data_IF_932740819431
#
_entry.id   IF_932740819431
#
_cell.length_a   1.000
_cell.length_b   1.000
_cell.length_c   1.000
_cell.angle_alpha   90.00
_cell.angle_beta   90.00
_cell.angle_gamma   90.00
#
_symmetry.space_group_name_H-M   'P 1'
#
loop_
_entity.id
_entity.type
_entity.pdbx_description
1 polymer ?
#
# COMPACT_ATOMS: atom_id res chain seq x y z
N UNK A 1 -12.65 53.74 14.97
CA UNK A 1 -11.64 53.14 13.66
C UNK A 1 -10.59 52.27 14.19
N UNK A 2 -9.90 52.47 14.96
CA UNK A 2 -8.38 51.62 15.56
C UNK A 2 -9.32 50.11 16.22
N UNK A 3 -10.02 50.19 16.67
CA UNK A 3 -10.57 49.50 17.11
C UNK A 3 -10.93 48.15 17.06
N UNK A 4 -11.49 48.31 15.57
CA UNK A 4 -12.02 47.76 15.13
C UNK A 4 -10.62 46.76 14.15
N UNK A 5 -10.11 47.51 13.82
CA UNK A 5 -8.68 46.82 12.94
C UNK A 5 -8.04 46.07 14.25
N UNK A 6 -8.00 46.51 15.50
CA UNK A 6 -7.65 45.63 16.85
C UNK A 6 -8.67 44.06 16.88
N UNK A 7 -9.56 43.73 16.71
CA UNK A 7 -10.07 42.78 16.57
C UNK A 7 -10.41 42.03 15.84
N UNK A 8 -9.44 42.55 14.22
CA UNK A 8 -9.52 41.51 12.83
C UNK A 8 -8.02 41.01 12.88
N UNK A 9 -7.44 41.46 14.15
CA UNK A 9 -6.11 40.92 14.42
C UNK A 9 -6.21 40.29 14.63
N UNK A 10 -6.84 40.32 15.88
CA UNK A 10 -6.98 39.17 17.10
C UNK A 10 -7.41 38.15 16.71
N UNK A 11 -8.65 38.41 15.57
CA UNK A 11 -9.77 37.11 14.72
C UNK A 11 -8.59 36.34 13.86
N UNK A 12 -7.40 37.24 13.27
CA UNK A 12 -6.16 36.47 12.04
C UNK A 12 -5.00 35.40 13.35
N UNK A 13 -4.71 36.37 14.37
CA UNK A 13 -3.88 34.98 15.16
C UNK A 13 -4.67 34.05 15.91
N UNK A 14 -6.19 34.13 16.14
CA UNK A 14 -6.42 33.16 17.11
C UNK A 14 -7.25 31.72 16.03
N UNK A 15 -7.48 32.49 14.53
CA UNK A 15 -7.79 31.23 13.56
C UNK A 15 -6.96 30.25 13.07
N UNK A 16 -5.75 30.38 13.23
CA UNK A 16 -4.99 29.35 12.70
C UNK A 16 -4.31 28.88 13.87
N UNK A 17 -4.99 27.54 14.46
CA UNK A 17 -4.34 26.89 15.17
C UNK A 17 -5.70 25.77 15.32
N UNK A 18 -6.43 25.58 14.20
CA UNK A 18 -6.98 24.14 14.48
C UNK A 18 -6.88 23.75 13.04
N UNK A 19 -5.71 23.37 12.74
CA UNK A 19 -5.75 22.20 11.56
C UNK A 19 -5.73 20.75 12.19
N UNK A 20 -7.21 20.04 12.12
CA UNK A 20 -7.73 18.64 12.45
C UNK A 20 -6.34 18.03 11.89
N UNK A 21 -5.85 17.26 12.45
CA UNK A 21 -4.89 16.24 12.14
C UNK A 21 -5.44 15.05 11.95
N UNK A 22 -5.37 15.23 10.51
CA UNK A 22 -6.23 13.80 10.27
C UNK A 22 -5.36 12.51 10.42
N UNK A 23 -5.91 11.53 11.47
CA UNK A 23 -4.82 10.23 11.61
C UNK A 23 -4.89 9.49 10.30
N UNK A 24 -3.77 9.98 9.90
CA UNK A 24 -3.98 8.48 8.60
C UNK A 24 -3.80 7.39 9.32
N UNK A 25 -4.65 6.36 8.90
CA UNK A 25 -4.68 5.21 9.39
C UNK A 25 -3.51 4.86 8.52
N UNK A 26 -2.19 4.55 9.24
CA UNK A 26 -1.17 4.12 8.55
C UNK A 26 -0.93 2.61 8.39
N UNK A 27 -0.49 1.89 7.20
CA UNK A 27 -0.26 0.93 7.19
C UNK A 27 1.10 0.31 8.04
N UNK A 28 0.97 -0.53 9.10
CA UNK A 28 2.10 -0.66 9.99
C UNK A 28 2.89 -1.68 9.76
N UNK A 29 2.77 -2.62 9.16
CA UNK A 29 3.55 -3.71 8.51
C UNK A 29 2.52 -5.07 9.65
N UNK A 30 2.57 -5.99 9.32
CA UNK A 30 2.71 -7.44 9.64
C UNK A 30 3.21 -7.95 10.62
N UNK A 31 4.50 -7.56 10.92
CA UNK A 31 6.07 -7.67 11.87
C UNK A 31 5.59 -6.95 13.17
N UNK A 32 4.80 -5.71 12.85
CA UNK A 32 3.98 -4.94 14.54
C UNK A 32 3.46 -5.39 15.18
N UNK A 33 2.69 -6.93 14.49
CA UNK A 33 1.52 -7.64 15.51
C UNK A 33 2.18 -8.59 15.49
N UNK A 34 3.64 -9.46 15.57
CA UNK A 34 3.76 -10.69 15.99
C UNK A 34 4.06 -10.90 17.38
N UNK A 35 4.56 -9.61 18.05
CA UNK A 35 4.90 -9.37 19.65
C UNK A 35 3.53 -9.78 20.66
N UNK A 36 2.50 -9.66 20.08
CA UNK A 36 1.41 -10.21 21.04
C UNK A 36 0.20 -11.31 20.46
N UNK A 37 0.58 -11.28 18.28
CA UNK A 37 -0.59 -12.42 18.02
C UNK A 37 0.83 -12.99 17.50
N UNK A 38 1.70 -13.73 17.81
CA UNK A 38 2.97 -14.75 17.35
C UNK A 38 2.21 -16.15 16.60
N UNK A 39 0.86 -16.92 17.55
CA UNK A 39 0.31 -17.65 16.64
C UNK A 39 -0.04 -17.41 15.64
N UNK A 40 -0.82 -16.66 15.54
CA UNK A 40 -1.90 -16.12 14.05
C UNK A 40 -0.27 -15.69 12.56
N UNK A 41 0.30 -14.80 13.67
CA UNK A 41 1.70 -14.35 12.74
C UNK A 41 2.38 -15.58 12.11
N UNK A 42 2.30 -16.64 12.69
CA UNK A 42 3.02 -18.04 12.24
C UNK A 42 2.50 -18.98 11.47
N UNK A 43 0.87 -18.82 11.23
CA UNK A 43 -0.22 -19.20 10.59
C UNK A 43 -0.12 -18.89 9.22
N UNK A 44 0.00 -17.22 9.26
CA UNK A 44 -0.17 -16.43 8.51
C UNK A 44 1.05 -16.77 7.60
N UNK A 45 2.42 -16.64 7.96
CA UNK A 45 3.58 -16.27 7.22
C UNK A 45 3.18 -18.21 5.74
N UNK A 46 2.92 -19.04 6.48
CA UNK A 46 2.64 -19.93 5.69
C UNK A 46 1.52 -20.03 5.15
N UNK A 47 0.46 -19.09 4.97
CA UNK A 47 -0.84 -18.80 4.10
C UNK A 47 0.04 -18.35 2.50
N UNK A 48 -1.50 -18.80 1.63
CA UNK A 48 -1.65 -18.31 0.14
C UNK A 48 -1.58 -16.75 0.62
N UNK A 49 -2.60 -16.27 1.72
CA UNK A 49 -2.67 -14.93 1.43
C UNK A 49 -1.18 -14.12 2.01
N UNK A 50 -0.49 -15.01 2.79
CA UNK A 50 1.50 -14.21 2.75
C UNK A 50 1.84 -14.34 1.39
N UNK A 51 1.50 -15.43 0.73
CA UNK A 51 2.33 -15.49 -1.00
C UNK A 51 2.02 -14.46 -1.56
N UNK A 52 0.45 -14.10 -1.61
CA UNK A 52 -0.17 -13.44 -2.60
C UNK A 52 -0.15 -11.90 -2.35
N UNK A 53 1.05 -11.79 -1.16
CA UNK A 53 1.47 -10.10 -0.95
C UNK A 53 2.47 -9.98 -1.27
N UNK A 54 3.56 -10.80 -1.11
CA UNK A 54 4.85 -10.78 -1.88
C UNK A 54 5.17 -9.98 -2.48
N UNK A 55 6.36 -9.30 -2.67
CA UNK A 55 6.58 -8.21 -3.58
C UNK A 55 6.99 -8.98 -4.96
N UNK A 56 6.95 -8.64 -5.83
CA UNK A 56 7.01 -9.56 -7.18
C UNK A 56 9.09 -9.59 -7.18
N UNK A 57 9.44 -10.26 -7.59
CA UNK A 57 10.89 -10.54 -7.83
C UNK A 57 10.71 -12.23 -8.37
N UNK A 58 12.77 -12.28 -8.34
CA UNK A 58 12.98 -13.43 -9.08
C UNK A 58 12.72 -14.77 -8.10
N UNK A 59 12.96 -14.60 -6.60
CA UNK A 59 12.16 -15.73 -5.48
C UNK A 59 10.85 -15.69 -5.39
N UNK A 60 10.50 -15.16 -5.60
CA UNK A 60 8.71 -15.11 -5.24
C UNK A 60 7.28 -14.94 -5.91
N UNK A 61 7.67 -14.73 -7.67
CA UNK A 61 7.06 -14.86 -9.14
C UNK A 61 7.55 -16.24 -9.29
N UNK A 62 6.40 -17.05 -9.30
CA UNK A 62 6.31 -18.25 -9.42
C UNK A 62 5.96 -17.90 -11.57
N UNK A 63 5.47 -17.23 -12.22
CA UNK A 63 4.92 -17.44 -13.60
C UNK A 63 6.15 -17.15 -13.82
N UNK A 64 5.90 -17.22 -15.45
CA UNK A 64 7.17 -16.97 -16.66
C UNK A 64 6.06 -16.10 -17.22
N UNK A 65 7.00 -14.66 -16.51
CA UNK A 65 7.14 -13.52 -17.85
C UNK A 65 7.76 -13.05 -18.92
N UNK A 66 8.56 -14.43 -19.76
CA UNK A 66 9.42 -13.90 -20.62
C UNK A 66 8.93 -14.14 -21.80
N UNK A 67 7.44 -13.25 -22.03
CA UNK A 67 7.10 -13.23 -23.35
C UNK A 67 6.47 -14.80 -23.31
N UNK A 68 5.66 -15.18 -22.29
CA UNK A 68 4.60 -16.26 -22.22
C UNK A 68 2.95 -16.80 -22.97
N UNK A 69 2.73 -17.10 -23.82
CA UNK A 69 1.31 -17.45 -23.71
C UNK A 69 1.00 -18.80 -23.32
N UNK A 70 -0.09 -18.60 -22.33
CA UNK A 70 -0.87 -19.53 -21.83
C UNK A 70 -2.09 -19.60 -22.34
N UNK A 71 -2.73 -20.65 -22.67
CA UNK A 71 -4.08 -21.31 -22.63
C UNK A 71 -4.93 -21.99 -21.64
N UNK A 72 -6.17 -20.92 -20.95
CA UNK A 72 -6.80 -21.96 -19.70
C UNK A 72 -8.17 -21.36 -20.27
N UNK A 73 -8.82 -22.27 -20.01
CA UNK A 73 -10.49 -22.37 -20.27
C UNK A 73 -11.22 -21.86 -21.07
N UNK A 74 -10.27 -21.98 -22.34
CA UNK A 74 -10.15 -21.35 -23.52
C UNK A 74 -10.04 -19.29 -23.82
N UNK A 75 -8.84 -19.22 -22.91
CA UNK A 75 -8.74 -17.85 -23.03
C UNK A 75 -7.50 -17.89 -22.74
N UNK A 76 -7.04 -17.12 -24.08
CA UNK A 76 -5.35 -16.92 -24.20
C UNK A 76 -5.02 -15.66 -23.81
N UNK A 77 -3.56 -15.88 -22.58
CA UNK A 77 -3.28 -14.98 -22.50
C UNK A 77 -2.08 -14.67 -22.16
N UNK A 78 -1.21 -13.64 -22.72
CA UNK A 78 0.31 -13.24 -22.81
C UNK A 78 1.04 -12.28 -21.56
N UNK A 79 2.31 -13.25 -20.76
CA UNK A 79 2.66 -12.90 -19.74
C UNK A 79 3.83 -12.71 -20.70
N UNK A 80 4.64 -11.25 -20.10
CA UNK A 80 5.50 -10.28 -20.54
C UNK A 80 6.30 -9.39 -18.99
N UNK A 81 7.21 -9.40 -19.01
CA UNK A 81 8.47 -8.76 -18.47
C UNK A 81 8.73 -7.72 -19.27
N UNK A 82 8.29 -6.38 -18.74
CA UNK A 82 8.71 -4.83 -19.50
C UNK A 82 10.39 -4.78 -18.76
N UNK A 83 10.99 -4.15 -19.83
CA UNK A 83 12.48 -3.29 -19.75
C UNK A 83 12.65 -2.53 -18.17
N UNK A 84 11.41 -2.18 -17.77
CA UNK A 84 11.81 -1.72 -16.07
C UNK A 84 11.23 -2.59 -15.05
N UNK A 85 11.41 -3.90 -15.71
CA UNK A 85 10.94 -4.82 -14.35
C UNK A 85 9.30 -5.01 -13.54
N UNK A 86 8.41 -4.16 -14.99
CA UNK A 86 7.37 -4.55 -14.15
C UNK A 86 6.66 -5.61 -15.13
N UNK A 87 5.93 -6.64 -14.13
CA UNK A 87 4.84 -7.76 -14.94
C UNK A 87 4.11 -7.46 -15.22
N UNK A 88 3.69 -7.76 -16.74
CA UNK A 88 1.87 -7.71 -17.42
C UNK A 88 1.68 -9.24 -17.94
N UNK A 89 0.32 -9.05 -17.91
CA UNK A 89 -0.47 -9.91 -18.28
C UNK A 89 -1.45 -9.31 -19.30
N UNK A 90 -1.28 -9.56 -20.39
CA UNK A 90 -2.79 -9.17 -21.38
C UNK A 90 -3.50 -10.58 -21.82
#
# INVERSE_FOLDING_TARGET
MKSFLFMLLAFLLIGFWSSARASSNQYIGSDSCQSCHQAEHQQWQTSDHHKAMQLPNDATVLGDFGNKTVEFHNITTLFLLKTNGTLLRH
#
